data_IF_932421943312
#
_entry.id   IF_932421943312
#
_cell.length_a   1.000
_cell.length_b   1.000
_cell.length_c   1.000
_cell.angle_alpha   90.00
_cell.angle_beta   90.00
_cell.angle_gamma   90.00
#
_symmetry.space_group_name_H-M   'P 1'
#
loop_
_entity.id
_entity.type
_entity.pdbx_description
1 polymer ?
#
# COMPACT_ATOMS: atom_id res chain seq x y z
N UNK A 1 4.26 -15.38 -11.21
CA UNK A 1 4.38 -15.54 -9.59
C UNK A 1 6.07 -15.02 -8.86
N UNK A 2 6.76 -15.85 -9.10
CA UNK A 2 8.37 -15.90 -8.56
C UNK A 2 8.53 -14.07 -9.08
N UNK A 3 8.38 -13.84 -10.24
CA UNK A 3 9.06 -12.23 -11.03
C UNK A 3 8.50 -11.29 -9.78
N UNK A 4 6.94 -11.53 -9.60
CA UNK A 4 6.53 -10.19 -9.10
C UNK A 4 6.95 -9.98 -7.54
N UNK A 5 6.94 -11.62 -6.71
CA UNK A 5 7.78 -11.58 -5.37
C UNK A 5 9.24 -11.17 -5.49
N UNK A 6 10.02 -11.23 -6.46
CA UNK A 6 11.15 -10.20 -7.04
C UNK A 6 11.08 -8.77 -6.42
N UNK A 7 10.04 -8.65 -7.56
CA UNK A 7 9.93 -7.06 -7.93
C UNK A 7 9.22 -6.18 -6.70
N UNK A 8 8.29 -6.90 -5.42
CA UNK A 8 7.54 -6.36 -4.38
C UNK A 8 9.57 -6.49 -3.61
N UNK A 9 10.53 -7.22 -3.68
CA UNK A 9 11.62 -7.32 -2.50
C UNK A 9 13.01 -6.71 -3.13
N UNK A 10 12.78 -5.98 -4.94
CA UNK A 10 13.84 -4.98 -5.13
C UNK A 10 13.37 -3.70 -5.45
N UNK A 11 12.24 -3.55 -5.08
CA UNK A 11 11.43 -2.34 -5.48
C UNK A 11 10.77 -1.93 -3.80
N UNK A 12 10.15 -0.64 -4.64
CA UNK A 12 9.63 0.15 -3.07
C UNK A 12 7.87 0.04 -3.35
N UNK A 13 7.70 0.55 -4.82
CA UNK A 13 6.55 0.61 -5.35
C UNK A 13 6.19 -0.53 -6.40
N UNK A 14 5.14 -1.36 -6.32
CA UNK A 14 4.64 -2.69 -7.59
C UNK A 14 3.05 -2.07 -7.16
N UNK A 15 2.50 -1.73 -8.86
CA UNK A 15 1.21 -1.66 -8.60
C UNK A 15 0.76 -2.80 -9.72
N UNK A 16 -0.23 -3.26 -9.29
CA UNK A 16 -1.16 -4.79 -10.15
C UNK A 16 -1.98 -3.15 -10.92
N UNK A 17 -1.57 -2.95 -11.96
CA UNK A 17 -2.91 -2.87 -12.96
C UNK A 17 -3.81 -3.54 -13.82
N UNK A 18 -4.91 -2.97 -13.83
CA UNK A 18 -5.57 -3.99 -14.71
C UNK A 18 -7.21 -3.45 -14.93
N UNK A 19 -8.07 -4.22 -16.22
CA UNK A 19 -9.20 -3.74 -15.89
C UNK A 19 -10.05 -4.08 -14.76
N UNK A 20 -9.90 -5.42 -14.26
CA UNK A 20 -10.69 -5.77 -13.34
C UNK A 20 -10.27 -6.28 -11.46
N UNK A 21 -11.10 -5.89 -10.53
CA UNK A 21 -10.58 -5.82 -9.66
C UNK A 21 -10.29 -6.70 -8.71
N UNK A 22 -11.32 -7.99 -9.14
CA UNK A 22 -11.17 -9.14 -8.42
C UNK A 22 -9.77 -9.83 -8.39
N UNK A 23 -9.07 -9.97 -9.60
CA UNK A 23 -7.98 -10.97 -10.18
C UNK A 23 -6.81 -9.81 -9.75
N UNK A 24 -7.01 -8.47 -9.67
CA UNK A 24 -5.90 -8.14 -9.39
C UNK A 24 -5.91 -7.75 -7.24
N UNK A 25 -6.95 -7.63 -6.74
CA UNK A 25 -7.19 -8.11 -5.63
C UNK A 25 -6.86 -9.40 -5.23
N UNK A 26 -7.20 -10.59 -5.72
CA UNK A 26 -6.60 -12.09 -5.74
C UNK A 26 -4.79 -11.70 -5.21
N UNK A 27 -4.42 -11.55 -6.45
CA UNK A 27 -2.86 -11.17 -6.89
C UNK A 27 -2.41 -10.99 -6.03
N UNK A 28 -2.70 -9.28 -5.26
CA UNK A 28 -1.68 -8.84 -4.06
C UNK A 28 -2.24 -9.29 -3.16
N UNK A 29 -3.33 -9.73 -2.52
CA UNK A 29 -3.25 -10.73 -1.81
C UNK A 29 -2.66 -11.94 -1.24
N UNK A 30 -2.62 -12.71 -2.40
CA UNK A 30 -1.74 -13.79 -2.46
C UNK A 30 0.09 -13.36 -2.22
N UNK A 31 0.33 -12.40 -3.48
CA UNK A 31 1.56 -11.70 -3.02
C UNK A 31 1.73 -11.60 -1.78
N UNK A 32 0.61 -11.27 -1.01
CA UNK A 32 1.01 -10.00 0.48
C UNK A 32 1.37 -11.51 1.51
N UNK A 33 0.20 -12.57 1.24
CA UNK A 33 0.63 -13.40 2.25
C UNK A 33 1.84 -14.56 1.79
N UNK A 34 2.31 -14.33 0.89
CA UNK A 34 3.59 -15.49 0.32
C UNK A 34 4.56 -14.38 0.58
N UNK A 35 4.67 -13.05 1.42
CA UNK A 35 5.38 -12.65 1.64
C UNK A 35 5.63 -11.65 2.79
N UNK A 36 4.60 -12.10 3.63
CA UNK A 36 4.39 -11.64 5.33
C UNK A 36 5.65 -12.34 6.55
N UNK A 37 6.20 -13.54 5.97
CA UNK A 37 7.14 -14.17 6.66
C UNK A 37 8.45 -13.16 6.05
N UNK A 38 8.86 -12.16 5.40
CA UNK A 38 10.00 -11.53 4.53
C UNK A 38 10.17 -9.89 4.81
N UNK A 39 8.82 -9.76 6.23
CA UNK A 39 8.72 -8.06 6.23
C UNK A 39 8.95 -8.42 8.20
N UNK A 40 9.93 -7.76 8.71
CA UNK A 40 10.09 -7.78 9.93
C UNK A 40 8.56 -7.29 11.27
N UNK A 41 8.36 -6.61 10.32
CA UNK A 41 7.01 -5.80 10.95
C UNK A 41 5.42 -6.20 10.59
N UNK A 42 6.01 -6.83 9.66
CA UNK A 42 4.54 -7.48 9.02
C UNK A 42 4.19 -7.07 7.61
N UNK A 43 2.68 -7.02 7.05
CA UNK A 43 1.97 -6.86 6.38
C UNK A 43 0.70 -5.91 6.96
N UNK A 44 0.46 -5.12 6.42
CA UNK A 44 -0.49 -3.97 6.75
C UNK A 44 -1.87 -4.68 5.27
N UNK A 45 -2.64 -4.92 5.57
CA UNK A 45 -3.55 -5.12 3.76
C UNK A 45 -4.90 -3.81 4.26
N UNK A 46 -4.83 -3.18 3.30
CA UNK A 46 -6.36 -1.80 3.16
C UNK A 46 -6.68 -1.98 2.23
N UNK A 47 -7.73 -2.31 2.22
CA UNK A 47 -9.26 -2.98 1.04
C UNK A 47 -9.79 -1.22 1.11
N UNK A 48 -9.57 -0.40 0.27
CA UNK A 48 -10.62 0.60 -0.27
C UNK A 48 -11.61 0.44 -1.05
N UNK A 49 -12.83 0.49 -0.26
CA UNK A 49 -13.96 0.02 -1.15
C UNK A 49 -14.66 0.75 -1.91
N UNK A 50 -15.34 0.47 -3.14
CA UNK A 50 -15.51 1.59 -4.20
C UNK A 50 -16.96 2.13 -3.58
N UNK A 51 -17.37 1.98 -2.48
CA UNK A 51 -18.99 2.45 -1.90
C UNK A 51 -18.61 3.73 -1.38
N UNK A 52 -17.31 3.50 -0.40
CA UNK A 52 -16.70 4.68 0.11
C UNK A 52 -16.09 6.10 -0.61
N UNK A 53 -15.23 5.41 -1.72
CA UNK A 53 -14.86 6.62 -2.32
C UNK A 53 -14.19 8.31 -1.80
N UNK A 54 -12.90 8.12 -2.91
CA UNK A 54 -12.25 9.71 -2.21
C UNK A 54 -11.25 9.38 -0.88
N UNK A 55 -11.13 8.37 -0.85
CA UNK A 55 -10.37 7.71 0.55
C UNK A 55 -9.04 9.39 0.62
N UNK A 56 -8.78 10.33 0.86
CA UNK A 56 -7.87 11.43 1.24
C UNK A 56 -6.81 10.76 2.67
N UNK A 57 -6.56 11.35 2.63
CA UNK A 57 -5.31 11.28 4.28
C UNK A 57 -5.84 10.74 5.23
N UNK A 58 -6.75 11.29 5.56
CA UNK A 58 -7.76 10.90 7.19
C UNK A 58 -8.13 9.20 7.15
N UNK A 59 -8.26 9.09 5.40
CA UNK A 59 -9.36 7.91 5.55
C UNK A 59 -8.66 6.92 5.20
N UNK A 60 -7.11 7.17 4.90
CA UNK A 60 -5.96 6.23 4.79
C UNK A 60 -5.21 5.97 6.42
N UNK A 61 -4.94 6.85 6.34
CA UNK A 61 -4.40 6.55 8.32
C UNK A 61 -5.27 5.56 9.24
N UNK A 62 -6.29 6.03 9.37
CA UNK A 62 -7.76 5.27 9.75
C UNK A 62 -7.86 3.94 9.67
N UNK A 63 -7.52 3.44 8.05
CA UNK A 63 -7.82 2.10 7.55
C UNK A 63 -6.22 1.67 7.91
N UNK A 64 -5.30 2.35 8.34
CA UNK A 64 -4.42 1.76 8.12
C UNK A 64 -3.93 1.61 9.82
N UNK A 65 -4.78 2.54 10.68
CA UNK A 65 -4.86 2.16 12.22
C UNK A 65 -6.29 1.19 12.11
N UNK A 66 -6.96 0.21 11.83
CA UNK A 66 -7.53 0.02 11.73
C UNK A 66 -7.18 -1.55 11.48
N UNK A 67 -5.99 -1.83 11.13
CA UNK A 67 -5.05 -3.04 10.49
C UNK A 67 -4.51 -3.44 11.69
N UNK A 68 -4.59 -5.25 12.38
CA UNK A 68 -4.06 -5.66 12.98
C UNK A 68 -2.60 -5.76 13.08
N UNK A 69 -1.96 -5.19 14.55
CA UNK A 69 -0.60 -4.71 14.41
C UNK A 69 -0.06 -3.24 14.03
N UNK A 70 -0.82 -2.25 13.60
CA UNK A 70 -0.85 -0.87 13.21
C UNK A 70 -1.28 -0.87 14.95
N UNK A 71 -0.55 0.09 15.70
CA UNK A 71 -1.05 1.14 16.47
C UNK A 71 -2.32 1.74 15.92
N UNK A 72 -3.71 2.36 17.12
CA UNK A 72 -4.42 2.95 16.98
C UNK A 72 -3.93 4.37 16.70
N UNK A 73 -3.55 4.45 15.15
CA UNK A 73 -3.07 5.81 14.73
C UNK A 73 -4.27 7.30 14.98
N UNK A 74 -3.75 8.02 15.52
CA UNK A 74 -4.84 9.33 16.18
C UNK A 74 -5.13 9.60 14.94
N UNK A 75 -6.56 10.08 14.43
CA UNK A 75 -7.29 10.05 13.42
C UNK A 75 -6.70 11.81 12.89
N UNK A 76 -5.93 11.76 11.63
CA UNK A 76 -5.20 12.86 11.51
C UNK A 76 -3.64 13.43 11.22
N UNK A 77 -2.98 12.46 12.67
CA UNK A 77 -1.94 12.77 12.53
C UNK A 77 -0.93 12.22 11.55
N UNK A 78 -1.14 12.54 10.55
CA UNK A 78 0.06 12.38 9.02
C UNK A 78 1.15 12.16 9.75
N UNK A 79 2.28 12.84 10.59
CA UNK A 79 3.39 13.29 11.21
C UNK A 79 3.59 11.95 11.97
N UNK A 80 2.47 11.45 13.02
CA UNK A 80 2.93 10.38 13.95
C UNK A 80 2.60 8.88 12.70
N UNK A 81 1.79 8.72 12.06
CA UNK A 81 2.21 7.45 11.07
C UNK A 81 3.61 7.56 10.15
N UNK A 82 3.69 8.55 9.75
CA UNK A 82 4.99 8.84 9.21
C UNK A 82 6.69 8.50 10.40
N UNK A 83 6.18 8.79 11.32
CA UNK A 83 7.50 8.80 12.16
C UNK A 83 7.24 6.91 12.58
N UNK A 84 6.42 6.16 13.04
CA UNK A 84 6.42 5.07 13.05
C UNK A 84 6.44 4.06 11.84
N UNK A 85 5.87 4.47 10.79
CA UNK A 85 6.36 4.13 9.41
C UNK A 85 8.05 4.03 9.10
N UNK A 86 8.62 4.94 9.67
CA UNK A 86 9.89 5.40 9.19
C UNK A 86 11.20 4.62 9.81
N UNK A 87 11.13 3.84 10.74
CA UNK A 87 11.58 2.78 11.74
C UNK A 87 11.75 1.17 11.14
N UNK A 88 10.28 1.57 10.64
CA UNK A 88 9.45 -0.43 10.20
C UNK A 88 9.69 -0.71 8.60
N UNK A 89 10.42 -2.12 8.83
CA UNK A 89 10.29 -2.99 7.40
C UNK A 89 8.97 -3.59 7.14
N UNK A 90 7.94 -2.88 6.49
CA UNK A 90 6.50 -3.22 6.34
C UNK A 90 6.60 -3.66 5.34
N UNK A 91 5.42 -4.27 4.53
CA UNK A 91 4.48 -4.12 3.12
C UNK A 91 3.03 -3.44 3.47
N UNK A 92 2.43 -2.29 2.85
CA UNK A 92 1.67 -2.20 2.22
C UNK A 92 0.95 -2.43 1.31
N UNK A 93 -0.43 -3.25 1.64
CA UNK A 93 -0.88 -3.55 0.61
C UNK A 93 -2.20 -2.59 0.24
N UNK A 94 -2.59 -2.02 -0.95
CA UNK A 94 -3.62 -1.07 -0.93
C UNK A 94 -4.65 -1.59 -2.18
N UNK A 95 -5.63 -2.19 -1.88
CA UNK A 95 -6.60 -3.26 -2.95
C UNK A 95 -7.68 -2.28 -3.50
N UNK A 96 -7.92 -1.56 -4.67
CA UNK A 96 -8.46 -0.17 -5.07
C UNK A 96 -7.97 0.63 -5.05
N UNK A 97 -7.05 1.18 -5.71
CA UNK A 97 -6.31 2.40 -5.79
C UNK A 97 -7.20 3.17 -6.60
N UNK A 98 -8.33 2.81 -7.41
CA UNK A 98 -9.43 4.00 -7.95
C UNK A 98 -9.95 4.86 -7.39
N UNK A 99 -9.85 4.13 -5.65
CA UNK A 99 -10.93 5.53 -4.79
C UNK A 99 -9.24 5.97 -4.40
N UNK A 100 -8.56 6.27 -4.05
CA UNK A 100 -7.56 6.79 -3.87
C UNK A 100 -7.12 8.45 -4.32
N UNK A 101 -7.73 9.39 -3.47
CA UNK A 101 -7.52 10.57 -3.72
C UNK A 101 -6.15 10.97 -4.07
N UNK A 102 -5.72 12.19 -4.81
CA UNK A 102 -4.86 13.14 -5.30
C UNK A 102 -3.88 13.06 -4.02
N UNK A 103 -4.23 13.92 -2.53
CA UNK A 103 -3.86 13.80 -1.51
C UNK A 103 -3.01 12.92 -0.60
N UNK A 104 -4.40 11.86 -1.00
CA UNK A 104 -3.69 10.34 -0.36
C UNK A 104 -2.51 10.10 -1.52
N UNK A 105 -2.45 10.18 -2.51
CA UNK A 105 -1.52 9.62 -3.11
C UNK A 105 0.19 10.55 -3.05
N UNK A 106 -0.03 11.81 -2.40
CA UNK A 106 1.21 12.66 -2.20
C UNK A 106 1.37 12.76 -1.03
N UNK A 107 0.73 12.41 0.04
CA UNK A 107 1.20 11.52 1.41
C UNK A 107 1.82 10.23 1.39
N UNK A 108 1.56 9.44 0.95
CA UNK A 108 1.62 7.89 0.37
C UNK A 108 3.76 8.35 -0.20
N UNK A 109 3.61 9.30 -0.87
CA UNK A 109 5.09 9.51 -1.48
C UNK A 109 5.83 10.19 -0.77
N UNK A 110 5.61 10.53 0.01
CA UNK A 110 6.02 11.66 1.81
C UNK A 110 6.52 10.46 2.85
N UNK A 111 5.63 9.28 2.57
CA UNK A 111 5.72 8.22 3.83
C UNK A 111 6.93 7.31 2.94
N UNK A 112 7.19 7.02 1.74
CA UNK A 112 8.20 6.33 1.08
C UNK A 112 9.84 7.19 1.65
N UNK A 113 9.58 8.47 1.20
CA UNK A 113 10.71 9.48 1.20
C UNK A 113 11.08 9.42 2.87
N UNK A 114 10.54 9.03 3.97
CA UNK A 114 10.77 8.86 5.41
C UNK A 114 10.97 7.30 5.71
N UNK A 115 10.23 6.62 5.14
CA UNK A 115 10.50 5.11 5.06
C UNK A 115 10.46 3.95 4.45
N UNK A 116 12.45 4.24 4.52
CA UNK A 116 13.28 3.72 3.23
C UNK A 116 12.66 1.93 3.57
N UNK A 117 12.51 1.39 4.99
CA UNK A 117 11.66 0.03 4.81
C UNK A 117 10.27 -0.17 4.18
N UNK A 118 9.54 1.08 4.10
CA UNK A 118 7.97 0.78 3.51
C UNK A 118 8.42 0.54 1.97
N UNK A 119 7.46 -0.44 1.81
CA UNK A 119 7.33 -1.12 0.61
C UNK A 119 5.84 -1.24 0.23
N UNK A 120 5.31 -0.50 -1.12
CA UNK A 120 3.77 -0.91 -1.25
C UNK A 120 3.56 -1.26 -2.53
N UNK A 121 2.22 -2.47 -2.22
CA UNK A 121 1.96 -3.65 -3.44
C UNK A 121 0.56 -2.89 -3.38
N UNK A 122 -0.02 -2.08 -4.87
CA UNK A 122 -1.16 -1.25 -4.83
C UNK A 122 -1.69 -2.24 -6.00
N UNK A 123 -3.36 -2.23 -5.76
CA UNK A 123 -4.52 -3.15 -6.78
C UNK A 123 -4.78 -1.63 -7.52
N UNK A 124 -4.86 -1.04 -8.67
CA UNK A 124 -5.96 -0.49 -9.57
C UNK A 124 -5.64 -0.61 -10.47
N UNK A 125 -6.91 0.31 -11.52
CA UNK A 125 -7.36 0.18 -13.39
C UNK A 125 -5.66 1.04 -13.64
N UNK A 126 -5.29 2.06 -12.92
CA UNK A 126 -4.37 2.80 -13.50
C UNK A 126 -2.69 2.89 -12.38
N UNK A 127 -1.92 3.10 -12.98
CA UNK A 127 -0.44 2.89 -11.45
C UNK A 127 -0.90 4.32 -11.50
N UNK A 128 0.19 4.47 -10.15
CA UNK A 128 -0.27 5.51 -9.04
C UNK A 128 1.15 6.40 -9.51
N UNK A 129 1.66 6.18 -10.66
CA UNK A 129 2.45 7.15 -11.31
C UNK A 129 4.01 7.49 -10.39
N UNK A 130 4.17 6.18 -9.64
CA UNK A 130 5.14 7.24 -8.73
C UNK A 130 7.16 6.53 -9.45
N UNK A 131 8.19 7.55 -9.32
CA UNK A 131 9.47 7.52 -9.95
C UNK A 131 9.77 6.53 -9.76
N UNK A 132 9.77 5.41 -8.85
CA UNK A 132 10.56 4.06 -8.45
C UNK A 132 9.00 2.75 -8.70
N UNK A 133 7.78 3.60 -8.97
CA UNK A 133 6.77 2.39 -9.32
C UNK A 133 7.07 1.56 -10.42
N UNK A 134 7.35 -0.17 -10.37
CA UNK A 134 7.20 -1.27 -11.01
C UNK A 134 5.43 -1.06 -11.47
N UNK A 135 5.22 -1.62 -12.43
CA UNK A 135 3.71 -1.93 -13.04
C UNK A 135 4.04 -2.95 -13.69
N UNK A 136 2.79 -4.09 -13.10
CA UNK A 136 2.16 -5.47 -13.91
C UNK A 136 0.87 -5.29 -14.27
N UNK A 137 0.92 -5.24 -15.32
CA UNK A 137 -0.62 -5.41 -16.09
C UNK A 137 -0.96 -6.78 -15.93
N UNK A 138 -2.25 -6.81 -15.95
CA UNK A 138 -3.10 -8.12 -16.02
C UNK A 138 -3.97 -7.91 -17.01
#
# INVERSE_FOLDING_TARGET
MSRLLTAVRRGRVLTVAGGFREPRSLLVREIARRLASNFYDGVAVVDLDPLEGGYGVRELTAELGSVPGVPALPCGTTAYTASWLAERDMLLVLDGTEQLGQDAVAWLRTLLSVAPGLRILAAGRSPLAFDQERIHRL
#
